data_IF_433911370547
#
_entry.id   IF_433911370547
#
_cell.length_a   1.000
_cell.length_b   1.000
_cell.length_c   1.000
_cell.angle_alpha   90.00
_cell.angle_beta   90.00
_cell.angle_gamma   90.00
#
_symmetry.space_group_name_H-M   'P 1'
#
loop_
_entity.id
_entity.type
_entity.pdbx_description
1 polymer ?
#
# COMPACT_ATOMS: atom_id res chain seq x y z
N UNK A 1 -37.44 4.76 5.68
CA UNK A 1 -36.20 5.98 4.86
C UNK A 1 -34.93 5.39 5.11
N UNK A 2 -34.41 5.64 4.13
CA UNK A 2 -32.90 4.21 3.77
C UNK A 2 -31.95 5.09 3.40
N UNK A 3 -30.51 4.89 4.14
CA UNK A 3 -29.70 5.37 3.82
C UNK A 3 -29.21 6.30 2.23
N UNK A 4 -29.85 7.00 1.69
CA UNK A 4 -28.94 7.50 0.39
C UNK A 4 -28.44 8.52 0.66
N UNK A 5 -27.53 7.84 -0.16
CA UNK A 5 -25.78 8.97 -0.42
C UNK A 5 -26.31 10.13 -1.09
N UNK A 6 -25.54 11.37 -0.71
CA UNK A 6 -25.88 12.58 -0.81
C UNK A 6 -26.81 13.04 -1.77
N UNK A 7 -27.39 13.86 -2.18
CA UNK A 7 -28.20 14.91 -2.97
C UNK A 7 -26.86 15.81 -3.59
N UNK A 8 -27.81 16.13 -4.93
CA UNK A 8 -26.86 17.37 -5.61
C UNK A 8 -26.57 18.34 -5.13
N UNK A 9 -27.73 18.65 -4.34
CA UNK A 9 -27.34 20.01 -3.22
C UNK A 9 -26.37 19.83 -2.09
N UNK A 10 -26.13 18.85 -2.28
CA UNK A 10 -24.24 18.36 -0.53
C UNK A 10 -23.63 17.92 -2.00
N UNK A 11 -22.94 18.82 -2.75
CA UNK A 11 -21.67 18.58 -3.77
C UNK A 11 -20.27 19.00 -2.61
N UNK A 12 -19.53 18.09 -2.80
CA UNK A 12 -18.54 18.28 -1.62
C UNK A 12 -18.65 17.19 -0.39
N UNK A 13 -19.68 17.26 0.03
CA UNK A 13 -20.12 16.51 1.82
C UNK A 13 -19.54 15.16 1.77
N UNK A 14 -18.71 14.54 0.86
CA UNK A 14 -18.11 13.51 0.99
C UNK A 14 -16.35 13.98 1.50
N UNK A 15 -15.90 14.98 1.02
CA UNK A 15 -14.49 15.10 0.90
C UNK A 15 -14.29 16.60 2.19
N UNK A 16 -15.19 16.73 2.64
CA UNK A 16 -15.74 17.65 4.17
C UNK A 16 -15.46 16.63 4.89
N UNK A 17 -16.41 15.49 4.48
CA UNK A 17 -17.36 14.44 5.89
C UNK A 17 -15.61 13.77 6.37
N UNK A 18 -14.38 13.86 5.49
CA UNK A 18 -13.26 12.78 5.64
C UNK A 18 -12.44 13.46 6.67
N UNK A 19 -11.57 13.14 7.66
CA UNK A 19 -10.85 13.89 8.53
C UNK A 19 -9.50 13.77 7.43
N UNK A 20 -8.98 15.23 8.03
CA UNK A 20 -7.79 15.59 6.89
C UNK A 20 -6.57 14.92 7.72
N UNK A 21 -6.50 13.58 7.20
CA UNK A 21 -4.93 12.98 7.31
C UNK A 21 -4.01 13.64 7.01
N UNK A 22 -2.68 14.39 7.63
CA UNK A 22 -1.24 15.28 7.08
C UNK A 22 -0.63 14.28 6.34
N UNK A 23 0.07 14.26 5.34
CA UNK A 23 0.94 13.65 4.94
C UNK A 23 2.22 13.07 5.66
N UNK A 24 2.22 11.87 5.91
CA UNK A 24 3.37 11.22 6.79
C UNK A 24 4.67 11.50 5.84
N UNK A 25 5.66 12.03 6.82
CA UNK A 25 7.08 12.33 6.50
C UNK A 25 7.78 10.83 6.26
N UNK A 26 8.04 10.91 4.62
CA UNK A 26 8.59 9.64 4.24
C UNK A 26 9.94 9.94 3.77
N UNK A 27 10.80 8.59 4.15
CA UNK A 27 12.33 8.84 3.71
C UNK A 27 12.37 9.41 1.91
N UNK A 28 12.63 9.80 1.46
CA UNK A 28 13.02 10.71 0.21
C UNK A 28 13.53 9.36 -0.26
N UNK A 29 12.65 8.62 -1.89
CA UNK A 29 12.74 7.76 -2.78
C UNK A 29 13.75 8.11 -3.76
N UNK A 30 15.33 7.49 -3.66
CA UNK A 30 15.97 7.38 -4.96
C UNK A 30 15.49 7.99 -5.97
N UNK A 31 16.09 9.00 -6.60
CA UNK A 31 15.57 9.43 -8.35
C UNK A 31 16.26 8.80 -9.24
N UNK A 32 15.87 8.37 -10.53
CA UNK A 32 16.47 8.09 -11.88
C UNK A 32 16.82 6.89 -11.70
N UNK A 33 18.50 7.03 -12.20
CA UNK A 33 18.77 5.30 -12.28
C UNK A 33 19.13 4.50 -10.81
N UNK A 34 19.22 5.32 -9.83
CA UNK A 34 19.03 4.16 -8.27
C UNK A 34 17.54 3.49 -8.36
N UNK A 35 16.70 4.22 -8.66
CA UNK A 35 15.27 3.66 -8.65
C UNK A 35 14.92 3.07 -9.75
N UNK A 36 15.27 2.86 -10.78
CA UNK A 36 15.23 1.71 -11.68
C UNK A 36 15.91 0.74 -11.02
N UNK A 37 17.14 0.35 -10.45
CA UNK A 37 17.93 -0.51 -10.29
C UNK A 37 17.49 -1.28 -8.85
N UNK A 38 16.53 -0.42 -8.14
CA UNK A 38 16.06 -0.73 -7.03
C UNK A 38 14.63 -1.45 -7.59
N UNK A 39 14.14 -1.28 -8.49
CA UNK A 39 12.51 -1.84 -9.04
C UNK A 39 12.93 -2.80 -9.66
N UNK A 40 14.13 -2.87 -10.02
CA UNK A 40 14.50 -4.10 -11.02
C UNK A 40 14.53 -5.69 -10.18
N UNK A 41 15.55 -4.80 -8.79
CA UNK A 41 15.95 -5.58 -7.64
C UNK A 41 15.06 -6.22 -7.29
N UNK A 42 13.86 -5.58 -7.04
CA UNK A 42 12.70 -5.77 -6.29
C UNK A 42 11.52 -7.09 -7.06
N UNK A 43 11.56 -6.73 -8.54
CA UNK A 43 10.00 -7.38 -9.60
C UNK A 43 10.88 -8.36 -10.39
N UNK A 44 12.58 -8.72 -9.92
CA UNK A 44 12.82 -9.41 -11.15
C UNK A 44 13.73 -10.65 -10.33
N UNK A 45 14.81 -9.85 -9.62
CA UNK A 45 15.98 -10.64 -9.49
C UNK A 45 15.71 -11.37 -8.08
N UNK A 46 15.03 -10.58 -6.94
CA UNK A 46 14.42 -11.33 -5.71
C UNK A 46 13.25 -12.35 -5.27
N UNK A 47 12.52 -12.18 -6.53
CA UNK A 47 11.13 -12.49 -6.92
C UNK A 47 11.06 -13.99 -7.52
N UNK A 48 12.08 -14.23 -8.51
CA UNK A 48 12.65 -15.47 -9.43
C UNK A 48 13.18 -16.89 -8.82
N UNK A 49 14.22 -15.79 -7.56
CA UNK A 49 15.04 -16.81 -6.77
C UNK A 49 14.21 -17.55 -5.54
N UNK A 50 12.87 -17.14 -5.79
CA UNK A 50 12.06 -17.90 -4.61
C UNK A 50 10.92 -18.73 -5.35
N UNK A 51 11.28 -20.16 -4.99
CA UNK A 51 10.00 -21.15 -6.29
C UNK A 51 8.57 -20.60 -5.58
N UNK A 52 7.43 -20.48 -6.37
CA UNK A 52 6.22 -19.98 -5.93
C UNK A 52 5.90 -18.50 -6.30
N UNK A 53 6.80 -17.51 -6.68
CA UNK A 53 6.94 -16.30 -6.66
C UNK A 53 5.70 -15.69 -7.42
N UNK A 54 4.74 -15.77 -7.56
CA UNK A 54 3.84 -14.69 -8.16
C UNK A 54 4.03 -13.56 -7.81
N UNK A 55 3.94 -12.81 -9.33
CA UNK A 55 4.08 -11.19 -9.36
C UNK A 55 2.50 -10.92 -8.34
N UNK A 56 3.08 -10.19 -7.43
CA UNK A 56 1.80 -9.73 -6.15
C UNK A 56 2.02 -8.50 -7.13
N UNK A 57 1.25 -8.23 -7.97
CA UNK A 57 0.93 -6.75 -8.33
C UNK A 57 0.02 -6.18 -7.03
N UNK A 58 0.51 -5.07 -7.74
CA UNK A 58 0.37 -3.85 -6.05
C UNK A 58 -1.10 -3.44 -6.20
N UNK A 59 -2.56 -3.77 -7.17
CA UNK A 59 -3.48 -4.25 -7.05
C UNK A 59 -4.52 -5.46 -5.60
N UNK A 60 -3.19 -5.67 -4.58
CA UNK A 60 -3.78 -5.95 -3.56
C UNK A 60 -3.90 -4.48 -2.46
N UNK A 61 -4.89 -4.29 -1.73
CA UNK A 61 -5.36 -2.96 -1.20
C UNK A 61 -4.68 -3.32 0.43
N UNK A 62 -4.49 -4.28 0.71
CA UNK A 62 -4.13 -4.90 2.24
C UNK A 62 -2.62 -5.47 1.91
N UNK A 63 -2.06 -5.21 1.49
CA UNK A 63 -0.63 -5.20 1.87
C UNK A 63 0.30 -4.88 3.25
N UNK A 64 -0.45 -3.48 4.08
CA UNK A 64 -0.46 -3.30 5.32
C UNK A 64 -0.24 -3.92 6.88
N UNK A 65 -1.29 -4.45 6.27
CA UNK A 65 -2.17 -5.58 7.76
C UNK A 65 -1.15 -6.63 7.63
N UNK A 66 -0.53 -7.37 6.60
CA UNK A 66 0.06 -8.51 6.13
C UNK A 66 1.51 -8.79 7.22
N UNK A 67 2.15 -7.67 7.05
CA UNK A 67 3.81 -7.50 7.60
C UNK A 67 3.58 -7.97 9.23
N UNK A 68 2.27 -6.80 9.56
CA UNK A 68 2.26 -7.22 11.48
C UNK A 68 2.24 -8.10 11.76
N UNK A 69 1.70 -9.28 11.30
CA UNK A 69 1.02 -10.89 11.60
C UNK A 69 2.30 -11.83 11.57
N UNK A 70 3.43 -11.34 10.20
CA UNK A 70 4.24 -12.30 10.80
C UNK A 70 5.71 -12.13 11.38
N UNK A 71 5.63 -10.86 11.47
CA UNK A 71 6.80 -10.60 12.71
C UNK A 71 6.51 -10.91 14.03
N UNK A 72 4.93 -10.83 14.44
CA UNK A 72 4.29 -11.17 15.45
C UNK A 72 4.47 -12.37 16.24
N UNK A 73 5.05 -13.55 15.44
CA UNK A 73 5.03 -14.75 15.93
C UNK A 73 5.81 -15.89 15.75
N UNK A 74 7.23 -15.26 15.81
CA UNK A 74 8.38 -16.33 15.86
C UNK A 74 9.18 -15.89 16.74
N UNK A 75 9.15 -15.82 17.89
CA UNK A 75 10.01 -16.05 18.68
C UNK A 75 9.63 -17.33 19.74
N UNK A 76 9.62 -18.69 18.98
CA UNK A 76 10.32 -19.57 19.84
C UNK A 76 10.01 -21.06 19.08
N UNK A 77 11.80 -20.75 19.94
CA UNK A 77 12.85 -22.29 19.25
C UNK A 77 13.37 -21.58 18.43
#
# INVERSE_FOLDING_TARGET
MGKVHGSLARAGKVKSQTPKVEKQEKAKTPKGRAHKREIYTRRFVNITLTPGGKRKDECEPNRLNRMNITEGGALSR
#
